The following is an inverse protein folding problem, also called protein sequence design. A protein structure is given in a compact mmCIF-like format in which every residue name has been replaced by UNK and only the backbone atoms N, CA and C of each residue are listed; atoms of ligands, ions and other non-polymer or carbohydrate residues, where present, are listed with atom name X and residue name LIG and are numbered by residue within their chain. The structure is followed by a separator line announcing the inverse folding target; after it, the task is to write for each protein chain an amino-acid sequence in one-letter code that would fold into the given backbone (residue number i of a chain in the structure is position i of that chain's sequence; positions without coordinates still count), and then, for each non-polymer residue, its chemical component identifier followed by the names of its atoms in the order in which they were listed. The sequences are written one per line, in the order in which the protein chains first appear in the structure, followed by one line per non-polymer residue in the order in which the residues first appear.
data_IF_850586391976
#
_entry.id   IF_850586391976
#
_cell.length_a   1.000
_cell.length_b   1.000
_cell.length_c   1.000
_cell.angle_alpha   90.00
_cell.angle_beta   90.00
_cell.angle_gamma   90.00
#
_symmetry.space_group_name_H-M   'P 1'
#
loop_
_entity.id
_entity.type
_entity.pdbx_description
1 polymer ?
#
# COMPACT_ATOMS: atom_id res chain seq x y z
N UNK A 1 12.18 21.88 -0.40
CA UNK A 1 13.34 21.00 -0.72
C UNK A 1 13.52 20.22 0.39
N UNK A 2 13.46 19.93 1.45
CA UNK A 2 13.36 18.93 2.45
C UNK A 2 11.83 17.96 2.25
N UNK A 3 11.19 17.97 1.77
CA UNK A 3 10.26 16.69 0.88
C UNK A 3 10.91 16.63 -0.32
N UNK A 4 11.16 16.86 -1.39
CA UNK A 4 12.26 16.03 -2.02
C UNK A 4 12.90 15.36 -1.76
N UNK A 5 14.13 16.19 -1.02
CA UNK A 5 15.19 15.19 -0.31
C UNK A 5 14.73 13.90 0.42
N UNK A 6 13.75 14.13 0.98
CA UNK A 6 12.91 13.07 1.76
C UNK A 6 12.65 11.54 1.54
N UNK A 7 11.69 12.04 -0.10
CA UNK A 7 11.48 10.86 -1.03
C UNK A 7 12.31 10.69 -1.71
N UNK A 8 13.60 11.38 -2.72
CA UNK A 8 14.93 10.59 -3.30
C UNK A 8 15.49 9.80 -2.18
N UNK A 9 15.70 10.57 -0.74
CA UNK A 9 16.20 9.32 -0.08
C UNK A 9 15.51 8.03 0.32
N UNK A 10 14.08 8.01 0.38
CA UNK A 10 13.49 7.19 0.02
C UNK A 10 13.63 6.18 -0.65
N UNK A 11 13.65 6.76 -1.82
CA UNK A 11 13.91 5.84 -3.28
C UNK A 11 15.86 5.16 -3.29
N UNK A 12 16.64 6.01 -2.72
CA UNK A 12 17.94 5.40 -2.67
C UNK A 12 18.28 4.61 -1.64
N UNK A 13 17.46 4.66 -0.27
CA UNK A 13 17.53 3.82 0.87
C UNK A 13 16.61 2.66 0.56
N UNK A 14 15.34 2.73 -0.12
CA UNK A 14 14.79 1.40 -0.32
C UNK A 14 15.93 0.34 -0.97
N UNK A 15 16.53 1.08 -2.14
CA UNK A 15 17.44 0.27 -3.05
C UNK A 15 18.65 0.00 -2.20
N UNK A 16 19.49 0.92 -1.16
CA UNK A 16 20.47 0.36 -0.43
C UNK A 16 20.24 -0.80 0.44
N UNK A 17 18.70 -0.38 1.46
CA UNK A 17 18.47 -1.96 2.07
C UNK A 17 18.49 -3.00 1.73
N UNK A 18 17.73 -2.95 0.09
CA UNK A 18 17.65 -4.18 -1.05
C UNK A 18 18.98 -4.57 -1.01
N UNK A 19 19.92 -4.38 -1.55
CA UNK A 19 20.73 -4.58 -1.62
C UNK A 19 21.68 -4.99 -0.25
N UNK A 20 21.30 -3.96 0.40
CA UNK A 20 22.16 -4.95 1.81
C UNK A 20 21.57 -6.26 2.32
N UNK A 21 20.29 -6.10 2.03
CA UNK A 21 19.54 -7.23 2.47
C UNK A 21 20.17 -8.86 1.77
N UNK A 22 20.10 -8.63 0.51
CA UNK A 22 20.61 -9.84 -0.22
C UNK A 22 21.99 -10.41 0.06
N UNK A 23 22.91 -9.81 0.84
CA UNK A 23 23.99 -10.25 1.71
C UNK A 23 24.08 -10.73 3.04
N UNK A 24 22.91 -10.09 3.43
CA UNK A 24 22.50 -9.96 4.66
C UNK A 24 22.03 -11.65 5.64
N UNK A 25 22.41 -12.24 6.92
CA UNK A 25 21.75 -13.59 7.23
C UNK A 25 19.91 -12.54 7.47
N UNK A 26 19.15 -14.21 7.73
CA UNK A 26 17.84 -13.93 7.84
C UNK A 26 17.54 -12.75 8.88
N UNK A 27 18.05 -12.99 9.78
CA UNK A 27 17.84 -12.06 11.20
C UNK A 27 18.08 -10.98 11.03
N UNK A 28 18.84 -10.46 10.10
CA UNK A 28 19.45 -8.85 9.83
C UNK A 28 18.54 -8.15 8.67
N UNK A 29 18.22 -9.20 7.59
CA UNK A 29 17.36 -8.77 6.85
C UNK A 29 15.96 -8.40 7.77
N UNK A 30 15.51 -9.33 8.00
CA UNK A 30 14.21 -8.84 9.20
C UNK A 30 14.24 -7.58 9.72
N UNK A 31 15.26 -7.52 10.49
CA UNK A 31 15.59 -6.35 11.20
C UNK A 31 15.22 -4.96 10.91
N UNK A 32 16.17 -5.19 9.70
CA UNK A 32 16.46 -3.83 8.41
C UNK A 32 15.27 -3.97 7.62
N UNK A 33 14.24 -4.66 7.42
CA UNK A 33 12.85 -4.51 7.21
C UNK A 33 11.68 -4.00 7.86
N UNK A 34 11.94 -4.54 9.11
CA UNK A 34 11.27 -4.16 10.63
C UNK A 34 11.27 -2.37 10.84
N UNK A 35 13.04 -1.98 10.60
CA UNK A 35 13.52 -0.85 11.03
C UNK A 35 12.59 -0.11 9.93
N UNK A 36 12.99 -0.11 8.66
CA UNK A 36 12.29 0.49 7.23
C UNK A 36 10.91 0.78 7.44
N UNK A 37 9.87 0.13 7.90
CA UNK A 37 8.72 0.00 7.71
C UNK A 37 8.36 0.50 9.38
N UNK A 38 8.66 1.02 10.01
CA UNK A 38 8.60 1.48 11.55
C UNK A 38 9.25 3.22 11.04
N UNK A 39 10.51 3.88 10.55
CA UNK A 39 10.55 4.99 10.17
C UNK A 39 9.72 5.77 9.12
N UNK A 40 9.10 4.40 7.81
CA UNK A 40 8.73 5.16 6.90
C UNK A 40 6.94 5.09 7.65
N UNK A 41 6.41 4.60 8.17
CA UNK A 41 5.10 4.86 9.41
C UNK A 41 5.19 5.52 10.47
N UNK A 42 6.67 5.77 10.68
CA UNK A 42 6.40 6.68 12.08
C UNK A 42 6.54 8.00 11.68
N UNK A 43 6.80 8.65 10.14
CA UNK A 43 7.07 9.83 9.54
C UNK A 43 5.70 11.23 9.79
N UNK A 44 4.43 9.81 9.22
CA UNK A 44 3.21 10.68 9.15
C UNK A 44 2.52 10.69 10.30
N UNK A 45 2.21 9.54 11.06
CA UNK A 45 2.61 9.94 12.46
C UNK A 45 2.69 11.74 13.14
N UNK A 46 4.01 11.78 12.77
CA UNK A 46 4.40 12.85 13.59
C UNK A 46 3.92 13.85 12.63
N UNK A 47 3.62 14.15 11.08
CA UNK A 47 3.35 15.19 10.77
C UNK A 47 1.87 15.55 10.89
N UNK A 48 1.11 14.26 11.25
CA UNK A 48 -0.19 14.70 11.74
C UNK A 48 -0.01 15.05 13.43
N UNK A 49 0.77 14.48 13.92
CA UNK A 49 0.67 14.79 15.97
C UNK A 49 0.87 16.64 15.40
N UNK A 50 1.88 16.90 14.48
CA UNK A 50 2.51 18.51 14.45
C UNK A 50 1.70 19.37 13.82
N UNK A 51 0.42 18.55 12.94
CA UNK A 51 -0.99 19.15 12.49
C UNK A 51 -0.41 19.59 10.66
N UNK A 52 0.79 19.27 10.65
CA UNK A 52 1.20 19.69 8.34
C UNK A 52 0.38 18.69 8.12
N UNK A 53 -0.25 17.64 8.66
CA UNK A 53 -0.87 16.56 7.62
C UNK A 53 -2.46 16.54 8.46
N UNK A 54 -3.52 16.44 7.81
CA UNK A 54 -4.26 15.93 8.25
C UNK A 54 -5.07 14.91 7.72
N UNK A 55 -6.22 14.22 7.80
CA UNK A 55 -6.98 13.14 7.55
C UNK A 55 -6.88 12.80 6.37
N UNK A 56 -7.63 14.37 5.26
CA UNK A 56 -7.73 13.99 4.05
C UNK A 56 -6.26 13.61 3.19
N UNK A 57 -5.42 14.32 3.93
CA UNK A 57 -3.88 13.87 2.96
C UNK A 57 -3.38 12.43 3.55
N UNK A 58 -4.45 11.67 4.56
CA UNK A 58 -3.88 10.67 5.01
C UNK A 58 -4.86 9.20 4.18
N UNK A 59 -6.08 9.63 4.05
CA UNK A 59 -6.94 9.02 3.08
C UNK A 59 -6.28 9.13 1.32
N UNK A 60 -5.78 10.74 1.35
CA UNK A 60 -5.70 10.19 -0.65
C UNK A 60 -4.14 9.05 -0.84
N UNK A 61 -3.54 9.84 0.43
CA UNK A 61 -2.35 8.29 0.28
C UNK A 61 -2.65 7.42 0.09
N UNK A 62 -3.39 6.39 0.95
CA UNK A 62 -3.79 4.93 0.81
C UNK A 62 -4.87 5.15 -0.62
N UNK A 63 -5.25 5.87 -1.17
CA UNK A 63 -5.88 6.11 -1.91
C UNK A 63 -5.01 5.70 -2.92
N UNK A 64 -3.94 6.25 -3.04
CA UNK A 64 -2.85 6.64 -4.22
C UNK A 64 -1.91 5.05 -4.03
N UNK A 65 -1.65 4.96 -3.04
CA UNK A 65 -1.11 3.41 -2.78
C UNK A 65 -1.27 2.24 -3.62
N UNK A 66 -2.82 2.03 -3.18
CA UNK A 66 -3.62 1.14 -3.71
C UNK A 66 -4.12 1.10 -5.24
N UNK A 67 -3.97 2.50 -5.63
CA UNK A 67 -4.26 2.80 -7.37
C UNK A 67 -2.43 2.29 -7.94
N UNK A 68 -1.21 2.55 -7.06
CA UNK A 68 0.11 2.22 -7.48
C UNK A 68 0.34 1.08 -7.69
N UNK A 69 -0.30 0.25 -6.95
CA UNK A 69 -0.40 -1.31 -6.72
C UNK A 69 -1.01 -1.86 -7.51
N UNK A 70 -2.40 -1.66 -7.58
CA UNK A 70 -3.14 -2.49 -8.83
C UNK A 70 -2.62 -1.74 -10.05
N UNK A 71 -1.67 -0.38 -10.76
CA UNK A 71 -0.76 -0.32 -11.98
C UNK A 71 -0.08 -1.10 -12.24
N UNK A 72 1.22 -1.73 -10.76
CA UNK A 72 2.37 -2.36 -11.16
C UNK A 72 1.90 -3.93 -10.75
N UNK A 73 0.62 -4.50 -10.47
CA UNK A 73 -0.02 -5.39 -10.82
C UNK A 73 -0.30 -5.77 -12.02
N UNK A 74 -1.25 -4.78 -12.49
CA UNK A 74 -1.39 -5.16 -14.00
C UNK A 74 -0.42 -5.52 -15.06
N UNK A 75 0.53 -4.71 -14.76
CA UNK A 75 2.14 -4.16 -15.94
C UNK A 75 2.53 -5.38 -15.73
N UNK A 76 2.70 -6.57 -14.40
CA UNK A 76 3.42 -7.32 -14.11
C UNK A 76 2.74 -8.77 -14.97
N UNK A 77 0.98 -8.19 -14.57
CA UNK A 77 0.40 -9.78 -15.37
C UNK A 77 0.46 -9.44 -17.04
N UNK A 78 0.26 -8.27 -17.50
CA UNK A 78 0.95 -8.06 -18.79
C UNK A 78 1.81 -8.74 -19.18
N UNK A 79 3.09 -8.44 -19.14
CA UNK A 79 4.51 -8.17 -19.32
C UNK A 79 4.86 -9.85 -18.90
N UNK A 80 3.72 -10.57 -18.15
CA UNK A 80 4.27 -12.13 -17.81
C UNK A 80 3.12 -12.83 -19.11
N UNK A 81 2.52 -12.18 -19.65
CA UNK A 81 1.45 -13.10 -20.49
C UNK A 81 1.73 -13.55 -21.57
N UNK A 82 1.96 -14.83 -21.86
CA UNK A 82 1.88 -15.92 -22.58
C UNK A 82 1.78 -15.47 -24.15
N UNK A 83 2.47 -15.19 -25.40
CA UNK A 83 1.91 -14.34 -26.66
C UNK A 83 0.67 -15.78 -26.90
N UNK A 84 -0.75 -15.74 -27.04
CA UNK A 84 -1.66 -16.21 -27.39
C UNK A 84 -2.57 -16.92 -26.47
N UNK A 85 -1.80 -16.45 -25.04
CA UNK A 85 -2.60 -16.84 -23.32
C UNK A 85 -3.61 -16.25 -23.31
N UNK A 86 -4.81 -16.44 -22.67
CA UNK A 86 -6.21 -16.36 -22.35
C UNK A 86 -5.91 -14.65 -22.37
N UNK A 87 -6.29 -13.74 -23.46
CA UNK A 87 -5.95 -12.32 -22.89
C UNK A 87 -7.23 -11.49 -22.38
N UNK A 88 -8.78 -12.77 -21.91
CA UNK A 88 -9.88 -12.04 -21.08
C UNK A 88 -9.57 -12.27 -19.21
N UNK A 89 -8.58 -13.01 -19.28
CA UNK A 89 -8.28 -12.88 -17.78
C UNK A 89 -7.51 -11.74 -17.75
N UNK A 90 -6.94 -11.83 -18.42
CA UNK A 90 -5.97 -10.14 -17.72
C UNK A 90 -6.53 -8.86 -17.87
N UNK A 91 -7.32 -9.09 -18.75
CA UNK A 91 -8.22 -7.94 -19.07
C UNK A 91 -9.62 -7.67 -17.91
N UNK A 92 -10.07 -9.00 -17.84
CA UNK A 92 -11.21 -8.80 -16.83
C UNK A 92 -10.69 -8.92 -15.40
N UNK A 93 -9.53 -9.18 -14.88
CA UNK A 93 -8.49 -8.80 -13.89
C UNK A 93 -8.53 -7.73 -13.80
N UNK A 94 -8.03 -6.92 -14.82
CA UNK A 94 -7.62 -5.48 -14.85
C UNK A 94 -8.76 -4.66 -15.05
N UNK A 95 -10.04 -4.92 -15.01
CA UNK A 95 -10.84 -4.02 -15.04
C UNK A 95 -11.54 -4.31 -13.54
N UNK A 96 -11.78 -5.61 -13.29
CA UNK A 96 -12.41 -5.57 -11.76
C UNK A 96 -11.36 -5.31 -10.96
N UNK A 97 -10.08 -5.88 -10.76
CA UNK A 97 -9.63 -5.04 -9.59
C UNK A 97 -9.17 -3.95 -9.83
N UNK A 98 -9.34 -3.19 -11.03
CA UNK A 98 -8.97 -1.45 -11.36
C UNK A 98 -10.34 -0.88 -10.43
N UNK A 99 -11.89 -1.20 -10.85
CA UNK A 99 -12.45 -0.99 -10.32
C UNK A 99 -12.99 -0.53 -8.67
N UNK A 100 -12.05 -1.45 -7.97
CA UNK A 100 -12.15 -1.65 -6.47
C UNK A 100 -10.98 -0.51 -6.19
N UNK A 101 -9.92 -0.73 -6.56
CA UNK A 101 -8.58 0.06 -6.63
C UNK A 101 -8.76 1.68 -7.38
N UNK A 102 -10.18 2.16 -7.87
CA UNK A 102 -10.35 3.48 -8.00
C UNK A 102 -11.52 4.02 -6.80
N UNK A 103 -12.23 3.06 -6.56
CA UNK A 103 -13.82 3.10 -5.49
C UNK A 103 -13.23 4.01 -4.50
N UNK A 104 -12.30 3.66 -4.27
CA UNK A 104 -11.61 4.26 -2.56
C UNK A 104 -11.20 5.82 -2.80
N UNK A 105 -10.46 5.97 -4.24
CA UNK A 105 -10.13 7.30 -4.46
C UNK A 105 -10.94 8.05 -5.05
N UNK A 106 -12.16 7.40 -5.82
CA UNK A 106 -13.50 8.55 -6.45
C UNK A 106 -14.61 9.04 -5.40
N UNK A 107 -15.01 7.95 -4.80
CA UNK A 107 -15.86 8.31 -3.61
C UNK A 107 -15.01 8.61 -2.61
N UNK A 108 -13.78 8.94 -1.81
CA UNK A 108 -13.66 9.30 -1.01
C UNK A 108 -13.18 10.99 -1.65
N UNK A 109 -12.79 11.46 -2.82
CA UNK A 109 -12.70 12.36 -3.45
C UNK A 109 -14.27 13.54 -3.16
N UNK A 110 -14.97 12.71 -3.25
CA UNK A 110 -16.60 12.87 -3.06
C UNK A 110 -17.17 12.91 -1.78
N UNK A 111 -16.63 12.46 -1.17
CA UNK A 111 -16.97 12.22 0.36
C UNK A 111 -16.24 12.71 1.71
N UNK A 112 -14.92 12.47 1.45
CA UNK A 112 -13.72 12.48 2.11
C UNK A 112 -13.33 14.13 2.40
N UNK A 113 -12.91 14.60 1.14
CA UNK A 113 -12.52 15.95 0.86
C UNK A 113 -13.34 16.73 1.55
N UNK A 114 -15.08 16.69 1.37
CA UNK A 114 -16.10 17.90 2.21
C UNK A 114 -15.90 18.10 3.54
N UNK A 115 -15.31 16.35 4.07
CA UNK A 115 -15.36 16.68 5.39
C UNK A 115 -14.07 16.78 6.26
N UNK A 116 -13.03 16.53 5.28
CA UNK A 116 -11.84 16.56 5.76
C UNK A 116 -10.80 17.39 4.48
N UNK A 117 -10.71 18.38 4.64
CA UNK A 117 -9.93 19.21 3.20
C UNK A 117 -8.43 18.80 3.47
N UNK A 118 -7.86 18.66 2.37
CA UNK A 118 -6.15 18.44 1.88
C UNK A 118 -5.42 19.45 2.93
N UNK A 119 -4.53 19.24 3.87
CA UNK A 119 -3.94 20.54 4.70
C UNK A 119 -2.61 20.22 3.52
N UNK A 120 -1.99 19.62 2.88
CA UNK A 120 -1.05 19.60 1.83
C UNK A 120 -0.75 18.82 0.53
N UNK A 121 -1.62 19.26 -0.03
CA UNK A 121 -1.69 18.58 -1.55
C UNK A 121 -0.58 17.83 -2.02
N UNK A 122 0.06 19.33 -2.40
CA UNK A 122 1.22 18.93 -3.28
C UNK A 122 2.23 18.44 -2.87
N UNK A 123 2.86 18.03 -1.11
CA UNK A 123 3.52 17.15 -0.48
C UNK A 123 2.72 15.87 -0.70
N UNK A 124 1.69 15.97 -0.36
CA UNK A 124 0.82 14.29 -0.21
C UNK A 124 0.75 13.74 -1.97
N UNK A 125 0.26 14.40 -2.86
CA UNK A 125 0.56 14.02 -4.84
C UNK A 125 1.69 13.67 -4.79
N UNK A 126 2.77 15.06 -4.29
CA UNK A 126 4.36 14.41 -5.36
C UNK A 126 5.42 13.75 -4.60
N UNK A 127 5.32 13.87 -3.08
CA UNK A 127 6.31 12.75 -2.18
C UNK A 127 5.69 11.83 -1.97
N UNK A 128 4.64 11.78 -1.54
CA UNK A 128 3.58 10.40 -1.35
C UNK A 128 3.21 9.41 -2.62
N UNK A 129 2.58 9.87 -2.87
CA UNK A 129 1.92 9.26 -4.42
C UNK A 129 3.23 9.41 -5.42
N UNK A 130 3.49 10.30 -5.96
CA UNK A 130 5.26 9.84 -6.94
C UNK A 130 6.03 9.26 -6.71
N UNK A 131 6.86 9.01 -5.16
CA UNK A 131 7.93 8.77 -5.13
C UNK A 131 7.57 7.24 -4.49
N UNK A 132 6.54 7.10 -3.65
CA UNK A 132 5.79 5.68 -3.37
C UNK A 132 5.62 4.75 -4.86
N UNK A 133 5.33 5.35 -6.12
CA UNK A 133 4.74 4.64 -7.24
C UNK A 133 6.04 4.37 -7.63
N UNK A 134 7.33 5.06 -7.37
CA UNK A 134 8.53 4.76 -8.14
C UNK A 134 8.98 3.73 -7.59
N UNK A 135 9.14 3.80 -5.80
CA UNK A 135 9.48 2.69 -5.21
C UNK A 135 8.87 1.51 -5.39
N UNK A 136 7.07 1.05 -5.43
CA UNK A 136 6.52 -0.29 -5.42
C UNK A 136 7.13 -0.45 -7.06
N UNK A 137 7.17 0.27 -8.07
CA UNK A 137 8.08 0.33 -9.29
C UNK A 137 8.86 -0.26 -9.39
N UNK A 138 10.06 0.23 -8.59
CA UNK A 138 10.99 -0.30 -8.87
C UNK A 138 11.47 -1.49 -7.88
N UNK A 139 10.70 -1.86 -6.90
CA UNK A 139 10.75 -3.03 -5.90
C UNK A 139 10.34 -4.16 -7.20
N UNK A 140 9.52 -4.34 -7.93
CA UNK A 140 8.66 -5.26 -8.65
C UNK A 140 9.67 -5.61 -10.04
N UNK A 141 10.22 -4.14 -10.21
CA UNK A 141 11.18 -4.33 -11.85
C UNK A 141 11.85 -5.68 -11.51
N UNK A 142 12.49 -6.27 -10.57
CA UNK A 142 13.11 -7.62 -11.08
C UNK A 142 12.42 -8.28 -10.89
N UNK A 143 11.29 -8.72 -10.55
CA UNK A 143 10.31 -9.31 -11.06
C UNK A 143 9.38 -9.45 -12.54
N UNK A 144 9.22 -8.18 -12.78
CA UNK A 144 8.96 -8.01 -14.54
C UNK A 144 10.18 -8.28 -15.29
N UNK A 145 11.39 -7.96 -14.96
CA UNK A 145 11.90 -8.21 -16.03
C UNK A 145 12.64 -9.64 -16.03
N UNK A 146 12.15 -10.52 -15.12
CA UNK A 146 12.39 -11.66 -14.42
C UNK A 146 11.35 -12.65 -15.37
N UNK A 147 10.38 -12.66 -15.90
CA UNK A 147 8.78 -12.50 -16.09
C UNK A 147 7.98 -13.68 -15.27
N UNK A 148 8.76 -12.95 -13.88
CA UNK A 148 7.91 -13.72 -13.05
C UNK A 148 6.52 -13.22 -12.29
N UNK A 149 5.36 -14.04 -12.36
CA UNK A 149 3.77 -14.00 -12.52
C UNK A 149 3.65 -13.54 -10.88
N UNK A 150 2.78 -12.68 -10.76
CA UNK A 150 2.63 -12.26 -9.33
C UNK A 150 1.92 -13.73 -8.50
N UNK A 151 2.23 -13.17 -7.24
CA UNK A 151 2.58 -14.64 -6.59
C UNK A 151 0.55 -14.69 -5.94
N UNK A 152 -0.17 -15.66 -5.20
CA UNK A 152 -1.38 -15.34 -4.07
C UNK A 152 -0.66 -14.49 -2.83
N UNK A 153 0.56 -14.76 -2.76
CA UNK A 153 1.03 -13.90 -1.90
C UNK A 153 1.26 -12.29 -2.10
N UNK A 154 0.86 -11.80 -3.18
CA UNK A 154 1.27 -10.54 -3.91
C UNK A 154 -0.15 -10.41 -3.94
N UNK A 155 -0.84 -11.08 -4.29
CA UNK A 155 -2.83 -10.30 -3.95
C UNK A 155 -3.07 -10.59 -3.03
N UNK A 156 -2.92 -11.05 -1.75
CA UNK A 156 -3.53 -10.94 -0.30
C UNK A 156 -2.74 -9.77 0.53
N UNK A 157 -1.18 -9.38 0.45
CA UNK A 157 -0.99 -8.24 0.44
C UNK A 157 -1.47 -7.21 -0.19
N UNK A 158 -1.88 -7.07 -1.67
CA UNK A 158 -2.60 -5.73 -2.21
C UNK A 158 -4.01 -5.67 -1.79
N UNK A 159 -4.97 -7.10 -1.41
CA UNK A 159 -6.13 -6.97 -0.84
C UNK A 159 -6.34 -6.19 0.38
N UNK A 160 -5.38 -6.75 1.37
CA UNK A 160 -5.50 -6.56 2.91
C UNK A 160 -5.33 -4.82 2.64
N UNK A 161 -4.10 -4.24 1.83
CA UNK A 161 -3.86 -2.76 1.60
C UNK A 161 -5.31 -1.79 1.67
N UNK A 162 -6.11 -2.86 0.00
CA UNK A 162 -7.12 -2.37 -0.19
C UNK A 162 -8.25 -2.30 0.53
N UNK A 163 -8.55 -3.23 1.57
CA UNK A 163 -8.89 -3.30 2.89
C UNK A 163 -9.30 -2.28 3.55
N UNK A 164 -7.86 -1.37 3.69
CA UNK A 164 -7.41 -0.40 4.57
C UNK A 164 -8.25 0.91 4.24
N UNK A 165 -7.68 0.92 3.03
CA UNK A 165 -8.20 2.21 2.30
C UNK A 165 -9.72 1.97 2.28
N UNK A 166 -10.32 0.80 1.74
CA UNK A 166 -11.79 1.54 2.01
C UNK A 166 -12.15 1.77 3.63
N UNK A 167 -11.78 1.08 4.80
CA UNK A 167 -12.02 1.02 5.98
C UNK A 167 -12.11 2.56 6.03
N UNK A 168 -10.73 3.13 5.69
CA UNK A 168 -10.44 5.10 5.48
C UNK A 168 -11.21 5.33 5.04
N UNK A 169 -12.23 4.65 3.59
CA UNK A 169 -12.90 6.02 3.28
C UNK A 169 -14.26 5.81 4.20
N UNK A 170 -14.43 4.94 5.10
CA UNK A 170 -16.29 4.79 5.64
C UNK A 170 -15.72 5.43 7.13
N UNK A 171 -14.90 6.01 7.77
CA UNK A 171 -14.30 7.01 8.72
C UNK A 171 -15.33 7.78 8.81
N UNK A 172 -15.24 8.38 8.03
CA UNK A 172 -16.21 10.42 8.51
C UNK A 172 -17.40 9.86 8.39
N UNK A 173 -17.58 9.57 7.33
CA UNK A 173 -19.10 8.99 7.48
C UNK A 173 -19.46 8.69 8.71
N UNK A 174 -18.69 7.68 9.38
CA UNK A 174 -19.24 6.99 11.18
C UNK A 174 -19.05 8.28 11.88
N UNK A 175 -18.47 9.07 11.79
CA UNK A 175 -17.73 9.99 12.52
C UNK A 175 -18.00 11.49 12.77
N UNK A 176 -18.91 11.61 11.35
CA UNK A 176 -19.27 13.49 11.21
C UNK A 176 -20.50 13.07 10.53
N UNK A 177 -21.47 11.81 10.88
CA UNK A 177 -22.72 12.44 10.15
C UNK A 177 -23.82 12.67 11.57
N UNK A 178 -24.42 13.61 11.02
CA UNK A 178 -25.79 13.96 11.87
C UNK A 178 -26.76 13.86 10.87
N UNK A 179 -27.92 13.65 11.74
CA UNK A 179 -29.50 13.85 10.48
C UNK A 179 -29.34 13.58 9.43
N UNK A 180 -28.26 12.57 8.91
CA UNK A 180 -27.87 12.13 7.12
C UNK A 180 -27.35 13.21 6.78
N UNK A 181 -26.96 13.96 7.26
CA UNK A 181 -25.76 15.06 6.71
C UNK A 181 -24.67 14.84 6.98
N UNK A 182 -23.12 15.09 6.02
CA UNK A 182 -21.73 14.90 6.64
C UNK A 182 -21.40 16.31 6.90
N UNK A 183 -21.25 16.55 7.70
CA UNK A 183 -20.81 17.27 8.71
C UNK A 183 -18.89 17.41 8.30
N UNK A 184 -18.64 18.88 8.41
CA UNK A 184 -16.88 18.65 8.82
C UNK A 184 -16.45 18.59 9.18
N UNK A 185 -15.42 17.97 9.89
CA UNK A 185 -14.65 17.22 10.66
C UNK A 185 -13.97 18.15 11.69
N UNK A 186 -14.24 18.37 13.04
CA UNK A 186 -12.94 19.06 13.65
C UNK A 186 -11.27 18.59 13.53
N UNK A 187 -11.06 19.59 13.59
CA UNK A 187 -9.38 19.37 14.08
C UNK A 187 -8.91 18.06 14.80
N UNK A 188 -9.32 18.45 15.82
CA UNK A 188 -9.64 17.16 16.98
C UNK A 188 -9.65 15.75 16.32
N UNK A 189 -10.94 15.29 15.60
CA UNK A 189 -11.52 14.37 15.10
C UNK A 189 -10.19 13.94 14.05
N UNK A 190 -10.16 14.75 12.98
CA UNK A 190 -9.46 14.73 11.76
C UNK A 190 -8.12 14.39 12.43
N UNK A 191 -7.27 14.74 13.36
CA UNK A 191 -6.20 13.83 13.59
C UNK A 191 -6.38 12.65 14.52
N UNK A 192 -7.21 12.66 14.80
CA UNK A 192 -7.23 11.23 15.86
C UNK A 192 -7.69 9.94 14.69
N UNK A 193 -8.86 10.52 13.87
CA UNK A 193 -8.93 9.33 12.78
C UNK A 193 -7.67 8.97 11.86
N UNK A 194 -6.82 10.39 11.46
CA UNK A 194 -5.50 9.98 10.87
C UNK A 194 -4.74 8.76 11.59
N UNK A 195 -4.66 9.04 12.55
CA UNK A 195 -3.50 8.51 14.03
C UNK A 195 -4.06 6.89 13.76
N UNK A 196 -5.15 6.79 13.97
CA UNK A 196 -6.03 5.57 13.97
C UNK A 196 -5.70 4.62 12.74
N UNK A 197 -6.12 5.61 11.59
CA UNK A 197 -5.37 4.65 10.01
C UNK A 197 -4.10 4.39 10.12
N UNK A 198 -3.41 5.30 10.25
CA UNK A 198 -1.68 5.06 10.29
C UNK A 198 -1.47 4.32 11.31
N UNK A 199 -1.77 4.02 12.51
CA UNK A 199 -1.58 2.94 13.49
C UNK A 199 -2.49 1.20 13.42
N UNK A 200 -3.07 1.62 12.13
CA UNK A 200 -3.82 0.42 11.66
C UNK A 200 -2.94 -0.03 10.24
N UNK A 201 -2.40 1.05 9.54
CA UNK A 201 -1.90 0.58 8.29
C UNK A 201 -0.18 0.17 8.90
N UNK A 202 0.03 0.48 9.89
CA UNK A 202 1.72 -0.17 10.98
C UNK A 202 1.20 -1.26 11.25
N UNK A 203 0.12 -1.27 12.05
CA UNK A 203 -0.09 -2.93 12.13
C UNK A 203 0.17 -4.01 11.45
N UNK A 204 -1.37 -4.04 9.84
CA UNK A 204 -0.94 -4.30 8.75
C UNK A 204 0.00 -4.85 8.32
N UNK A 205 1.02 -3.17 7.93
CA UNK A 205 2.81 -3.41 7.45
C UNK A 205 3.75 -4.67 8.17
N UNK A 206 3.28 -4.51 9.58
CA UNK A 206 4.21 -5.47 10.55
C UNK A 206 4.00 -6.90 10.32
N UNK A 207 2.32 -7.14 10.41
CA UNK A 207 1.51 -8.58 10.00
C UNK A 207 1.92 -8.79 8.59
N UNK A 208 2.19 -7.73 7.42
CA UNK A 208 2.61 -8.70 6.23
C UNK A 208 4.10 -8.98 6.06
N UNK A 209 4.80 -8.03 7.15
CA UNK A 209 6.33 -8.30 6.69
C UNK A 209 7.09 -9.46 7.20
N UNK A 210 6.44 -9.50 9.17
CA UNK A 210 6.65 -10.56 10.18
C UNK A 210 5.93 -11.60 9.35
N UNK A 211 4.52 -11.65 9.05
CA UNK A 211 3.68 -13.06 8.95
C UNK A 211 3.91 -13.80 7.53
N UNK A 212 4.38 -12.66 6.78
CA UNK A 212 4.10 -13.34 5.47
C UNK A 212 5.71 -13.67 4.89
N UNK A 213 6.01 -14.94 5.10
CA UNK A 213 7.24 -15.71 4.97
C UNK A 213 6.86 -16.66 3.51
N UNK A 214 7.86 -16.66 2.31
CA UNK A 214 8.33 -17.37 1.48
C UNK A 214 9.03 -18.53 1.92
N UNK A 215 8.76 -20.14 2.28
CA UNK A 215 9.62 -20.86 2.60
C UNK A 215 10.65 -21.74 1.25
N UNK A 216 12.01 -22.04 1.83
CA UNK A 216 12.77 -22.69 0.62
C UNK A 216 12.15 -23.90 -0.30
N UNK A 217 10.76 -24.21 0.49
CA UNK A 217 9.69 -25.38 -0.51
C UNK A 217 8.86 -24.46 -1.27
N UNK A 218 9.06 -23.47 -1.60
CA UNK A 218 8.38 -22.68 -2.29
C UNK A 218 6.81 -22.26 -1.99
N UNK A 219 6.37 -22.18 -0.50
CA UNK A 219 5.43 -22.08 -0.38
C UNK A 219 4.84 -20.56 0.52
N UNK A 220 3.82 -20.35 0.52
CA UNK A 220 3.88 -19.02 1.52
C UNK A 220 3.22 -19.46 2.30
N UNK A 221 3.41 -18.70 3.81
CA UNK A 221 3.16 -19.20 4.70
C UNK A 221 2.71 -17.48 6.00
N UNK A 222 1.88 -17.93 6.02
CA UNK A 222 0.84 -16.41 7.08
C UNK A 222 1.26 -17.10 8.79
N UNK A 223 1.99 -16.27 9.82
CA UNK A 223 2.17 -16.65 10.71
C UNK A 223 2.23 -18.28 11.22
N UNK A 224 3.43 -18.72 10.02
CA UNK A 224 3.96 -20.35 10.18
C UNK A 224 2.76 -21.11 9.70
N UNK A 225 1.52 -20.43 9.11
CA UNK A 225 0.31 -21.56 8.96
C UNK A 225 0.60 -21.49 7.18
N UNK A 226 0.28 -22.41 6.36
CA UNK A 226 0.46 -22.26 4.84
C UNK A 226 -0.85 -21.68 4.38
N UNK A 227 -0.73 -20.27 3.59
CA UNK A 227 -1.85 -19.97 2.70
C UNK A 227 -2.04 -20.68 1.39
N UNK A 228 -1.10 -21.78 1.09
CA UNK A 228 -1.67 -22.18 -0.12
C UNK A 228 -1.17 -23.88 0.24
N UNK A 229 -2.27 -24.50 -0.13
CA UNK A 229 -1.77 -25.67 -0.24
C UNK A 229 -1.98 -25.68 -1.55
N UNK A 230 -1.11 -26.29 -2.31
CA UNK A 230 -0.86 -26.74 -3.73
C UNK A 230 -1.59 -27.53 -3.86
N UNK A 231 -2.63 -27.52 -5.57
CA UNK A 231 -2.78 -28.57 -5.54
C UNK A 231 -1.58 -29.49 -6.11
N UNK A 232 -1.80 -30.67 -6.02
CA UNK A 232 -1.35 -31.83 -6.60
C UNK A 232 -1.04 -31.70 -7.74
N UNK A 233 0.14 -31.58 -8.33
CA UNK A 233 0.53 -31.91 -9.86
C UNK A 233 0.32 -33.90 -10.01
N UNK A 234 -0.87 -33.67 -10.39
CA UNK A 234 -0.95 -34.87 -11.43
C UNK A 234 0.07 -34.87 -12.33
N UNK A 235 0.35 -36.39 -12.16
CA UNK A 235 1.97 -36.47 -13.15
C UNK A 235 1.16 -37.03 -14.40
#
# INVERSE_FOLDING_TARGET
MNALLGGLGRLVGLRLVLRMTAGLPRRAARALLLATVLVVNVAPAVAVLTGAVGYGDVWLWLAVEVVTIYVWTLARALATREPGGPALGVAFFGVHYGMFALVPFLLGALLVLPAAPLRSPLLTVLVLGGLGFLAVGWSVAGAVVAGRRPSVGDYVRAYARMFLAYAALLLPLVAGTKDGTLLPLTDSRQRLLALVVLLAKLALELVLVVGIERRPDGRTYLLGRPIVVSTRRSS
#
